data_IF_813295082114
#
_entry.id   IF_813295082114
#
_cell.length_a   1.000
_cell.length_b   1.000
_cell.length_c   1.000
_cell.angle_alpha   90.00
_cell.angle_beta   90.00
_cell.angle_gamma   90.00
#
_symmetry.space_group_name_H-M   'P 1'
#
loop_
_entity.id
_entity.type
_entity.pdbx_description
1 polymer ?
#
# COMPACT_ATOMS: atom_id res chain seq x y z
N UNK A 1 -26.76 32.69 11.61
CA UNK A 1 -27.02 31.52 10.96
C UNK A 1 -26.58 31.25 9.95
N UNK A 2 -26.63 32.11 8.69
CA UNK A 2 -26.12 31.97 7.33
C UNK A 2 -24.74 32.53 7.45
N UNK A 3 -23.76 32.45 8.06
CA UNK A 3 -22.39 32.54 8.14
C UNK A 3 -21.67 31.53 8.64
N UNK A 4 -22.18 30.57 10.02
CA UNK A 4 -21.80 29.81 10.63
C UNK A 4 -21.82 28.87 9.41
N UNK A 5 -23.09 28.31 8.79
CA UNK A 5 -23.50 27.54 7.89
C UNK A 5 -22.62 27.49 6.31
N UNK A 6 -22.30 28.70 6.41
CA UNK A 6 -20.87 29.13 5.28
C UNK A 6 -19.33 28.78 5.61
N UNK A 7 -19.02 28.65 7.01
CA UNK A 7 -18.00 28.47 7.24
C UNK A 7 -17.94 26.81 7.59
N UNK A 8 -18.72 26.26 8.42
CA UNK A 8 -18.80 24.96 8.70
C UNK A 8 -18.94 24.04 6.86
N UNK A 9 -19.53 24.51 5.83
CA UNK A 9 -19.72 23.84 4.53
C UNK A 9 -18.43 23.85 4.16
N UNK A 10 -16.89 24.84 4.14
CA UNK A 10 -16.28 24.97 4.09
C UNK A 10 -14.98 24.53 4.20
N UNK A 11 -15.28 23.64 5.76
CA UNK A 11 -14.26 22.76 6.13
C UNK A 11 -14.74 21.39 6.02
N UNK A 12 -16.07 21.28 6.02
CA UNK A 12 -16.27 20.13 5.35
C UNK A 12 -15.70 19.38 4.07
N UNK A 13 -15.93 20.54 2.94
CA UNK A 13 -15.23 20.57 1.65
C UNK A 13 -13.62 20.57 1.96
N UNK A 14 -12.89 21.11 2.74
CA UNK A 14 -11.53 21.32 3.23
C UNK A 14 -11.27 19.63 3.30
N UNK A 15 -12.07 19.03 4.07
CA UNK A 15 -12.06 17.56 4.58
C UNK A 15 -11.95 16.62 3.82
N UNK A 16 -13.08 16.84 2.65
CA UNK A 16 -13.46 15.67 1.81
C UNK A 16 -12.16 16.01 0.66
N UNK A 17 -12.07 16.88 0.81
CA UNK A 17 -10.43 16.96 -0.67
C UNK A 17 -9.28 16.85 0.07
N UNK A 18 -9.14 16.70 1.34
CA UNK A 18 -8.08 15.78 1.95
C UNK A 18 -7.95 14.45 2.32
N UNK A 19 -9.19 13.99 2.46
CA UNK A 19 -9.45 12.66 2.63
C UNK A 19 -9.18 11.89 0.85
N UNK A 20 -10.11 12.55 -0.29
CA UNK A 20 -9.66 12.16 -1.42
C UNK A 20 -7.95 12.03 -1.81
N UNK A 21 -7.46 12.82 -1.34
CA UNK A 21 -6.06 12.85 -1.64
C UNK A 21 -5.27 12.14 -1.04
N UNK A 22 -5.47 11.97 0.29
CA UNK A 22 -5.11 11.10 1.60
C UNK A 22 -5.04 9.09 0.74
N UNK A 23 -6.59 8.86 -0.05
CA UNK A 23 -6.21 8.05 -0.38
C UNK A 23 -5.93 7.91 -1.88
N UNK A 24 -5.80 9.04 -2.71
CA UNK A 24 -4.96 8.76 -4.04
C UNK A 24 -3.20 8.87 -3.72
N UNK A 25 -2.98 8.90 -2.33
CA UNK A 25 -1.46 8.97 -2.04
C UNK A 25 -1.14 7.60 -1.21
N UNK A 26 -1.99 6.34 -0.94
CA UNK A 26 -1.86 5.61 -0.46
C UNK A 26 -1.33 4.33 -1.19
N UNK A 27 -1.24 4.32 -2.09
CA UNK A 27 -0.16 3.19 -3.55
C UNK A 27 0.66 3.57 -3.48
N UNK A 28 1.47 5.06 -3.60
CA UNK A 28 2.55 5.36 -3.97
C UNK A 28 3.08 5.59 -2.37
N UNK A 29 2.51 5.69 -1.22
CA UNK A 29 2.94 5.75 -0.50
C UNK A 29 3.07 3.73 -0.04
N UNK A 30 2.72 3.34 0.26
CA UNK A 30 3.01 1.52 0.14
C UNK A 30 4.27 1.01 -0.64
N UNK A 31 4.40 1.34 -2.37
CA UNK A 31 4.93 1.02 -2.76
C UNK A 31 6.72 1.46 -2.37
N UNK A 32 6.45 2.84 -1.76
CA UNK A 32 7.66 3.07 -1.66
C UNK A 32 8.54 2.76 -0.38
N UNK A 33 7.79 2.35 0.81
CA UNK A 33 8.06 1.61 1.78
C UNK A 33 8.10 0.07 1.72
N UNK A 34 7.39 -0.09 0.64
CA UNK A 34 7.83 -1.75 0.67
C UNK A 34 9.28 -1.95 -0.41
N UNK A 35 9.52 -1.05 -1.22
CA UNK A 35 11.02 -0.77 -1.99
C UNK A 35 12.12 -0.48 -0.81
N UNK A 36 11.64 0.69 0.20
CA UNK A 36 12.46 0.70 1.08
C UNK A 36 12.84 -0.15 2.06
N UNK A 37 12.02 -0.55 2.98
CA UNK A 37 11.78 -1.82 4.00
C UNK A 37 12.28 -2.74 3.23
N UNK A 38 11.56 -3.08 2.20
CA UNK A 38 11.72 -4.83 1.94
C UNK A 38 13.59 -4.98 1.43
N UNK A 39 13.93 -3.70 0.91
CA UNK A 39 14.95 -3.80 0.70
C UNK A 39 16.17 -3.91 1.71
N UNK A 40 15.67 -2.97 3.00
CA UNK A 40 16.93 -2.91 4.02
C UNK A 40 16.77 -4.54 4.93
N UNK A 41 15.08 -5.14 4.47
CA UNK A 41 15.23 -6.53 5.81
C UNK A 41 15.79 -7.49 5.15
N UNK A 42 15.66 -7.88 3.19
CA UNK A 42 16.72 -8.79 3.24
C UNK A 42 17.98 -8.53 2.34
N UNK A 43 18.11 -7.14 2.29
CA UNK A 43 20.15 -7.08 2.01
C UNK A 43 20.18 -7.10 0.83
N UNK A 44 18.67 -6.80 0.06
CA UNK A 44 19.17 -6.92 -1.93
C UNK A 44 17.96 -6.29 -1.92
N UNK A 45 18.33 -5.59 -3.44
CA UNK A 45 16.93 -4.31 -3.90
C UNK A 45 15.67 -5.30 -3.95
N UNK A 46 14.94 -4.92 -4.01
CA UNK A 46 13.21 -4.70 -3.98
C UNK A 46 12.72 -3.43 -4.50
N UNK A 47 11.85 -4.48 -5.56
CA UNK A 47 11.19 -3.25 -6.57
C UNK A 47 9.69 -4.02 -6.76
N UNK A 48 9.06 -2.84 -6.51
CA UNK A 48 7.86 -2.89 -6.90
C UNK A 48 6.90 -1.62 -7.76
N UNK A 49 6.08 -2.24 -8.76
CA UNK A 49 6.32 -1.65 -10.32
C UNK A 49 4.81 -0.84 -9.76
N UNK A 50 3.82 -1.23 -9.22
CA UNK A 50 2.87 -0.53 -8.43
C UNK A 50 2.04 -0.99 -7.17
N UNK A 51 1.24 -0.40 -6.67
CA UNK A 51 0.83 -0.68 -5.53
C UNK A 51 -0.33 0.16 -5.02
N UNK A 52 -1.41 -0.79 -5.38
CA UNK A 52 -2.94 -0.20 -5.27
C UNK A 52 -3.32 -0.55 -3.96
N UNK A 53 -4.28 0.31 -3.29
CA UNK A 53 -4.85 -0.22 -2.12
C UNK A 53 -6.52 0.51 -2.23
N UNK A 54 -7.16 -0.65 -2.23
CA UNK A 54 -8.71 -0.71 -1.64
C UNK A 54 -9.30 -0.23 0.02
N UNK A 55 -9.31 0.66 0.36
CA UNK A 55 -8.90 0.95 1.81
C UNK A 55 -10.78 0.72 2.67
N UNK A 56 -11.93 0.36 1.54
CA UNK A 56 -13.03 0.17 2.04
C UNK A 56 -13.14 -1.39 2.43
N UNK A 57 -12.42 -2.04 1.67
CA UNK A 57 -12.65 -3.57 1.48
C UNK A 57 -11.03 -4.00 2.31
N UNK A 58 -10.22 -3.09 2.82
CA UNK A 58 -8.65 -4.34 3.24
C UNK A 58 -8.06 -4.39 2.25
N UNK A 59 -8.35 -4.46 0.87
CA UNK A 59 -7.82 -4.83 -0.01
C UNK A 59 -6.29 -4.10 -0.89
N UNK A 60 -5.00 -5.11 -0.61
CA UNK A 60 -3.81 -4.36 -1.35
C UNK A 60 -3.67 -5.20 -2.44
N UNK A 61 -3.42 -4.37 -3.46
CA UNK A 61 -2.65 -5.52 -5.05
C UNK A 61 -1.42 -4.60 -5.23
N UNK A 62 -0.31 -5.54 -5.35
CA UNK A 62 0.95 -5.18 -5.47
C UNK A 62 1.28 -5.71 -6.89
N UNK A 63 1.51 -5.45 -7.78
CA UNK A 63 2.26 -5.59 -9.23
C UNK A 63 3.39 -5.44 -9.83
N UNK A 64 4.42 -5.90 -10.43
CA UNK A 64 5.39 -6.37 -11.05
C UNK A 64 6.42 -6.22 -9.49
N UNK A 65 6.69 -7.12 -8.54
CA UNK A 65 7.35 -7.39 -7.59
C UNK A 65 8.66 -8.20 -7.65
N UNK A 66 9.96 -7.39 -7.94
CA UNK A 66 11.05 -8.31 -7.85
C UNK A 66 11.93 -7.95 -7.08
N UNK A 67 12.61 -8.83 -6.71
CA UNK A 67 13.77 -9.08 -5.20
C UNK A 67 14.91 -9.60 -5.96
N UNK A 68 15.70 -8.97 -5.91
CA UNK A 68 17.42 -8.83 -7.26
C UNK A 68 18.16 -9.93 -6.00
N UNK A 69 19.19 -9.95 -6.43
CA UNK A 69 20.07 -11.06 -6.05
C UNK A 69 21.34 -10.06 -5.62
N UNK A 70 22.19 -10.47 -3.97
CA UNK A 70 23.16 -10.22 -3.69
C UNK A 70 24.27 -9.65 -4.97
N UNK A 71 24.75 -8.45 -4.37
CA UNK A 71 25.91 -8.37 -5.20
C UNK A 71 27.15 -9.68 -5.50
N UNK A 72 27.58 -10.20 -7.13
CA UNK A 72 28.32 -11.00 -7.37
C UNK A 72 27.75 -12.28 -7.66
N UNK A 73 25.90 -12.18 -7.37
CA UNK A 73 25.27 -13.02 -8.23
C UNK A 73 24.80 -12.74 -9.22
N UNK A 74 23.90 -13.55 -10.04
CA UNK A 74 22.95 -13.39 -11.61
C UNK A 74 22.63 -11.91 -11.64
N UNK A 75 22.84 -11.39 -12.68
CA UNK A 75 21.89 -9.80 -12.74
C UNK A 75 20.45 -10.38 -12.78
N UNK A 76 19.94 -11.28 -13.27
CA UNK A 76 18.17 -11.91 -13.04
C UNK A 76 17.79 -11.81 -11.65
N UNK A 77 16.47 -11.26 -11.29
CA UNK A 77 15.96 -11.46 -10.24
C UNK A 77 15.48 -12.34 -9.52
N UNK A 78 16.36 -12.79 -8.32
CA UNK A 78 15.98 -13.93 -7.26
C UNK A 78 14.39 -14.54 -7.55
N UNK A 79 13.62 -13.71 -7.03
CA UNK A 79 11.94 -13.60 -7.58
C UNK A 79 11.74 -12.56 -7.92
N UNK A 80 10.75 -12.89 -9.06
CA UNK A 80 9.62 -12.20 -9.66
C UNK A 80 7.73 -12.50 -9.43
N UNK A 81 7.11 -11.45 -9.41
CA UNK A 81 5.73 -11.98 -9.72
C UNK A 81 5.19 -10.64 -10.34
N UNK A 82 4.07 -11.23 -10.89
CA UNK A 82 3.47 -10.32 -11.88
C UNK A 82 2.13 -9.47 -10.92
N UNK A 83 1.68 -10.07 -9.90
CA UNK A 83 0.48 -9.92 -9.23
C UNK A 83 0.68 -10.38 -8.13
N UNK A 84 0.36 -10.02 -7.21
CA UNK A 84 -0.50 -10.60 -5.78
C UNK A 84 -1.05 -9.31 -4.79
N UNK A 85 -1.88 -10.41 -4.52
CA UNK A 85 -3.29 -9.27 -3.72
C UNK A 85 -3.17 -9.74 -2.11
N UNK A 86 -3.40 -8.76 -1.35
CA UNK A 86 -3.57 -9.41 0.09
C UNK A 86 -5.03 -8.97 0.59
N UNK A 87 -5.58 -9.58 1.83
CA UNK A 87 -6.80 -8.95 2.25
C UNK A 87 -6.45 -8.63 3.47
N UNK A 88 -6.78 -7.33 4.20
CA UNK A 88 -6.41 -7.11 5.42
C UNK A 88 -7.97 -6.91 6.38
N UNK A 89 -7.81 -7.01 7.67
CA UNK A 89 -9.40 -7.17 8.92
C UNK A 89 -9.02 -6.07 9.04
N UNK A 90 -9.61 -4.68 8.30
CA UNK A 90 -9.37 -3.45 8.98
C UNK A 90 -9.69 -3.39 10.19
N UNK A 91 -10.79 -3.94 10.92
CA UNK A 91 -10.97 -4.11 12.52
C UNK A 91 -9.12 -4.13 13.04
N UNK A 92 -8.85 -5.15 12.87
CA UNK A 92 -7.15 -5.65 13.26
C UNK A 92 -6.53 -4.13 13.53
N UNK A 93 -6.86 -3.58 12.55
CA UNK A 93 -5.65 -2.28 12.83
C UNK A 93 -5.98 -1.20 13.31
N UNK A 94 -7.12 -1.34 14.14
CA UNK A 94 -7.55 -0.19 15.07
C UNK A 94 -7.09 -0.85 16.42
N UNK A 95 -6.71 -1.91 16.90
CA UNK A 95 -6.90 -2.67 18.11
C UNK A 95 -5.24 -2.99 18.74
N UNK A 96 -5.24 -2.93 19.95
CA UNK A 96 -3.17 -3.03 20.12
C UNK A 96 -3.37 -4.81 19.59
N UNK A 97 -3.89 -5.50 19.24
CA UNK A 97 -3.88 -6.90 18.78
C UNK A 97 -2.71 -6.93 17.20
N UNK A 98 -2.78 -7.78 17.47
CA UNK A 98 -1.97 -8.81 15.52
C UNK A 98 -2.59 -8.06 14.57
N UNK A 99 -2.08 -7.53 13.54
CA UNK A 99 -2.73 -7.01 12.10
C UNK A 99 -3.15 -8.53 11.60
N UNK A 100 -4.14 -8.67 11.39
CA UNK A 100 -5.12 -9.94 10.57
C UNK A 100 -5.09 -10.01 9.14
N UNK A 101 -4.25 -10.85 8.09
CA UNK A 101 -4.38 -11.04 6.68
C UNK A 101 -5.40 -11.81 6.53
N UNK A 102 -6.51 -11.86 5.91
CA UNK A 102 -7.50 -12.71 5.77
C UNK A 102 -7.32 -13.86 4.33
N UNK A 103 -6.36 -12.94 3.90
CA UNK A 103 -6.36 -13.70 2.41
C UNK A 103 -4.55 -13.10 1.85
N UNK A 104 -4.27 -13.89 1.29
CA UNK A 104 -2.92 -13.83 0.34
C UNK A 104 -3.25 -14.42 -0.70
N UNK A 105 -2.69 -13.85 -1.99
CA UNK A 105 -3.47 -14.52 -3.39
C UNK A 105 -1.76 -14.05 -4.36
N UNK A 106 -1.26 -14.86 -5.01
CA UNK A 106 -0.71 -14.68 -5.94
C UNK A 106 -1.79 -15.21 -7.23
N UNK A 107 -1.73 -13.84 -7.81
CA UNK A 107 -2.96 -14.08 -9.17
C UNK A 107 -2.25 -13.99 -10.58
N UNK A 108 -1.05 -13.83 -10.96
CA UNK A 108 0.06 -13.77 -11.87
C UNK A 108 1.38 -14.36 -11.54
N UNK A 109 1.75 -14.92 -11.77
CA UNK A 109 3.46 -15.57 -11.48
C UNK A 109 4.26 -14.86 -12.00
#
# INVERSE_FOLDING_TARGET
>A
MKRVGKIFLGIVIVLAVLLVVALFFLGPVIKGLANTVGSQLLGVPVEIKDASVRPLSGTVRLSGVRIGNPEGYSESPLFSLAEMRFALDLSSLRGNGPIVIKELAIIEP
#
